data_IF_647254420114
#
_entry.id   IF_647254420114
#
_cell.length_a   1.000
_cell.length_b   1.000
_cell.length_c   1.000
_cell.angle_alpha   90.00
_cell.angle_beta   90.00
_cell.angle_gamma   90.00
#
_symmetry.space_group_name_H-M   'P 1'
#
loop_
_entity.id
_entity.type
_entity.pdbx_description
1 polymer ?
#
# COMPACT_ATOMS: atom_id res chain seq x y z
N UNK A 1 -29.55 -2.60 7.93
CA UNK A 1 -29.00 -1.98 6.52
C UNK A 1 -27.21 -2.38 6.60
N UNK A 2 -27.31 -4.07 5.59
CA UNK A 2 -25.79 -4.45 6.06
C UNK A 2 -25.59 -3.63 4.52
N UNK A 3 -24.74 -2.26 4.78
CA UNK A 3 -24.31 -2.01 3.35
C UNK A 3 -23.23 -2.90 3.09
N UNK A 4 -22.83 -3.72 2.03
CA UNK A 4 -21.90 -4.56 1.46
C UNK A 4 -20.57 -3.86 1.65
N UNK A 5 -19.84 -4.72 1.99
CA UNK A 5 -17.99 -4.20 2.34
C UNK A 5 -17.24 -5.12 1.67
N UNK A 6 -17.09 -4.59 0.40
CA UNK A 6 -16.83 -5.25 -0.70
C UNK A 6 -15.38 -5.39 -0.88
N UNK A 7 -14.75 -5.06 -0.15
CA UNK A 7 -12.88 -5.03 0.27
C UNK A 7 -12.90 -5.69 1.43
N UNK A 8 -12.43 -6.83 2.02
CA UNK A 8 -11.71 -7.10 3.03
C UNK A 8 -10.37 -7.69 2.55
N UNK A 9 -9.45 -6.99 3.62
CA UNK A 9 -8.39 -6.89 3.45
C UNK A 9 -7.49 -7.96 4.02
N UNK A 10 -6.31 -8.68 3.66
CA UNK A 10 -5.92 -9.65 4.90
C UNK A 10 -5.43 -8.55 5.80
N UNK A 11 -5.86 -9.75 6.99
CA UNK A 11 -5.13 -9.58 7.77
C UNK A 11 -3.28 -9.22 8.07
N UNK A 12 -2.42 -9.78 7.07
CA UNK A 12 -1.08 -9.52 7.36
C UNK A 12 -0.59 -8.12 6.59
N UNK A 13 -1.71 -7.90 5.54
CA UNK A 13 -1.61 -6.07 5.44
C UNK A 13 -2.03 -4.94 6.00
N UNK A 14 -3.14 -5.05 7.07
CA UNK A 14 -3.94 -4.54 8.05
C UNK A 14 -2.79 -3.99 9.04
N UNK A 15 -2.32 -5.28 9.55
CA UNK A 15 -0.63 -5.22 10.34
C UNK A 15 0.19 -4.58 9.98
N UNK A 16 0.89 -4.71 8.63
CA UNK A 16 1.72 -3.73 7.43
C UNK A 16 1.06 -2.14 7.81
N UNK A 17 -0.20 -1.75 7.41
CA UNK A 17 -0.91 -0.87 7.46
C UNK A 17 -0.87 0.03 8.74
N UNK A 18 -1.67 -0.65 9.69
CA UNK A 18 -1.52 0.59 10.66
C UNK A 18 0.01 0.46 11.69
N UNK A 19 0.76 -0.32 11.36
CA UNK A 19 2.42 0.14 11.09
C UNK A 19 2.93 1.57 10.87
N UNK A 20 2.01 2.07 9.87
CA UNK A 20 2.06 3.31 9.28
C UNK A 20 1.15 4.07 9.78
N UNK A 21 0.26 4.01 10.20
CA UNK A 21 -0.70 4.57 10.42
C UNK A 21 -2.03 4.55 9.75
N UNK A 22 -1.91 3.96 8.75
CA UNK A 22 -2.76 3.71 7.56
C UNK A 22 -4.08 2.72 8.32
N UNK A 23 -5.42 3.23 8.42
CA UNK A 23 -6.59 2.23 8.60
C UNK A 23 -7.85 2.19 8.05
N UNK A 24 -7.47 1.18 6.61
CA UNK A 24 -8.60 1.38 5.88
C UNK A 24 -9.64 1.07 6.45
N UNK A 25 -11.01 1.02 5.74
CA UNK A 25 -11.82 0.29 6.06
C UNK A 25 -12.85 -0.62 4.30
N UNK A 26 -13.45 -1.36 5.27
CA UNK A 26 -14.29 -2.66 3.64
C UNK A 26 -14.82 -1.47 2.78
N UNK A 27 -14.82 -0.71 3.10
CA UNK A 27 -15.05 0.11 1.75
C UNK A 27 -14.07 1.01 1.25
N UNK A 28 -12.92 1.13 1.77
CA UNK A 28 -11.69 1.90 1.00
C UNK A 28 -11.46 0.80 0.22
N UNK A 29 -11.31 1.52 -1.40
CA UNK A 29 -10.31 0.84 -2.51
C UNK A 29 -8.90 0.57 -2.30
N UNK A 30 -8.60 -0.29 -2.57
CA UNK A 30 -6.94 -0.72 -2.24
C UNK A 30 -5.91 -0.28 -2.95
N UNK A 31 -6.61 0.92 -4.19
CA UNK A 31 -5.62 1.18 -4.95
C UNK A 31 -5.43 2.85 -4.28
N UNK A 32 -6.70 3.05 -3.92
CA UNK A 32 -6.40 4.41 -2.68
C UNK A 32 -5.34 4.30 -1.80
N UNK A 33 -5.76 3.14 -0.88
CA UNK A 33 -4.78 3.06 0.28
C UNK A 33 -3.02 2.74 -0.52
N UNK A 34 -3.13 2.01 -1.51
CA UNK A 34 -1.82 1.95 -2.30
C UNK A 34 -1.09 2.90 -2.46
N UNK A 35 -1.92 3.70 -3.46
CA UNK A 35 -1.59 5.13 -3.89
C UNK A 35 -0.82 5.98 -2.61
N UNK A 36 -1.91 5.95 -1.62
CA UNK A 36 -1.35 6.74 -0.52
C UNK A 36 0.30 6.22 0.45
N UNK A 37 0.27 5.12 0.40
CA UNK A 37 1.40 4.26 0.86
C UNK A 37 2.35 4.43 0.25
N UNK A 38 2.51 4.81 -1.20
CA UNK A 38 3.47 5.10 -2.09
C UNK A 38 3.91 6.37 -1.90
N UNK A 39 3.66 7.59 -1.98
CA UNK A 39 3.90 8.61 -1.49
C UNK A 39 4.49 8.96 -0.39
N UNK A 40 3.75 8.03 1.07
CA UNK A 40 4.34 7.92 2.10
C UNK A 40 5.56 7.40 1.83
N UNK A 41 6.41 6.49 1.57
CA UNK A 41 7.49 5.65 1.07
C UNK A 41 8.33 6.64 0.41
N UNK A 42 7.51 7.57 -0.56
CA UNK A 42 8.37 8.65 -1.21
C UNK A 42 8.77 9.94 -0.42
N UNK A 43 7.73 10.11 0.29
CA UNK A 43 8.54 10.94 1.63
C UNK A 43 9.59 10.68 2.70
N UNK A 44 9.36 9.55 3.01
CA UNK A 44 10.40 8.77 3.83
C UNK A 44 11.56 9.03 3.05
N UNK A 45 11.85 8.31 1.86
CA UNK A 45 13.32 8.28 0.87
C UNK A 45 13.46 10.04 0.86
N UNK A 46 12.41 10.94 0.28
CA UNK A 46 13.23 12.29 0.58
C UNK A 46 13.81 12.35 1.62
N UNK A 47 13.18 12.91 3.12
CA UNK A 47 13.20 13.02 4.31
C UNK A 47 14.76 12.27 4.44
N UNK A 48 14.93 11.00 3.89
CA UNK A 48 15.97 10.17 4.48
C UNK A 48 17.35 10.58 3.63
N UNK A 49 16.93 11.26 2.64
CA UNK A 49 18.13 11.97 1.28
C UNK A 49 18.43 13.37 2.05
N UNK A 50 17.30 14.18 2.29
CA UNK A 50 17.56 15.37 3.02
C UNK A 50 18.40 15.16 4.14
N UNK A 51 18.48 14.12 5.38
CA UNK A 51 19.39 13.86 6.41
C UNK A 51 20.67 13.57 6.28
N UNK A 52 20.81 12.81 5.08
CA UNK A 52 22.24 12.75 4.03
C UNK A 52 22.37 13.39 3.66
N UNK A 53 21.98 15.01 3.10
CA UNK A 53 22.82 15.89 2.92
C UNK A 53 22.72 16.73 3.92
N UNK A 54 22.31 16.93 4.69
CA UNK A 54 22.31 17.45 6.12
C UNK A 54 23.38 16.80 7.20
N UNK A 55 24.20 15.75 6.97
CA UNK A 55 25.06 14.96 7.15
C UNK A 55 25.05 14.23 8.38
N UNK A 56 23.57 14.04 8.56
CA UNK A 56 23.49 13.57 9.82
C UNK A 56 23.88 12.14 9.86
N UNK A 57 24.50 11.25 9.30
CA UNK A 57 25.05 9.89 9.23
C UNK A 57 26.06 10.00 8.27
N UNK A 58 27.28 8.65 7.76
CA UNK A 58 27.76 8.82 6.44
C UNK A 58 27.17 8.41 5.64
N UNK A 59 27.53 8.66 4.64
CA UNK A 59 27.19 8.22 2.86
C UNK A 59 27.47 6.54 2.91
N UNK A 60 28.13 6.53 3.48
CA UNK A 60 28.04 4.87 3.56
C UNK A 60 27.06 4.00 4.14
N UNK A 61 26.32 5.01 5.24
CA UNK A 61 25.36 3.70 5.88
C UNK A 61 24.04 4.21 4.57
N UNK A 62 23.76 5.17 4.00
CA UNK A 62 23.06 5.71 3.00
C UNK A 62 22.11 4.46 2.46
N UNK A 63 22.73 3.65 1.57
CA UNK A 63 22.49 2.40 1.40
C UNK A 63 21.95 1.48 1.97
N UNK A 64 22.37 1.22 3.12
CA UNK A 64 21.86 0.27 4.23
C UNK A 64 20.31 0.46 4.73
N UNK A 65 20.30 1.72 5.05
CA UNK A 65 19.26 2.74 5.79
C UNK A 65 17.95 2.81 4.49
N UNK A 66 18.35 2.55 3.34
CA UNK A 66 17.25 2.58 1.93
C UNK A 66 16.68 1.45 1.96
N UNK A 67 17.56 0.07 2.03
CA UNK A 67 17.08 -1.09 2.66
C UNK A 67 16.12 -1.50 3.31
N UNK A 68 16.79 -1.08 4.71
CA UNK A 68 15.68 -0.61 6.33
C UNK A 68 14.30 -0.20 5.80
N UNK A 69 14.43 0.92 5.34
CA UNK A 69 12.87 1.45 4.96
C UNK A 69 12.41 0.58 3.59
N UNK A 70 12.84 0.36 2.56
CA UNK A 70 12.17 -0.83 1.90
C UNK A 70 11.70 -1.91 2.56
N UNK A 71 11.86 -2.45 3.06
CA UNK A 71 11.73 -3.75 3.72
C UNK A 71 10.13 -3.61 4.70
N UNK A 72 10.63 -1.96 5.50
CA UNK A 72 9.27 -1.67 6.09
C UNK A 72 8.42 -1.40 5.06
N UNK A 73 8.27 -1.01 3.80
CA UNK A 73 6.99 -0.73 2.90
C UNK A 73 6.71 -1.63 1.83
N UNK A 74 6.98 -3.20 2.11
CA UNK A 74 7.00 -4.12 1.54
C UNK A 74 5.98 -4.07 0.11
N UNK A 75 4.59 -4.12 1.20
CA UNK A 75 2.91 -3.57 0.46
C UNK A 75 3.47 -2.54 -1.06
N UNK A 76 4.14 -1.45 -1.14
CA UNK A 76 4.20 -1.04 -2.08
C UNK A 76 4.96 -1.78 -3.32
N UNK A 77 5.39 -2.98 -3.17
CA UNK A 77 5.97 -3.62 -4.35
C UNK A 77 4.55 -4.71 -4.66
N UNK A 78 3.38 -4.57 -4.05
CA UNK A 78 2.19 -6.03 -4.40
C UNK A 78 1.31 -5.18 -5.02
N UNK A 79 0.36 -5.87 -5.94
CA UNK A 79 -0.11 -5.12 -6.53
C UNK A 79 -1.53 -4.55 -5.51
N UNK A 80 -2.61 -3.94 -5.63
CA UNK A 80 -3.24 -3.79 -4.67
C UNK A 80 -4.58 -4.65 -4.81
N UNK A 81 -5.07 -5.56 -5.66
CA UNK A 81 -5.57 -6.63 -5.78
C UNK A 81 -5.12 -7.39 -4.80
N UNK A 82 -3.91 -7.86 -4.52
CA UNK A 82 -3.03 -9.01 -3.73
C UNK A 82 -3.23 -8.65 -2.92
N UNK A 83 -3.79 -7.40 -1.89
CA UNK A 83 -4.31 -7.16 -0.52
C UNK A 83 -5.56 -7.66 -0.28
N UNK A 84 -6.32 -7.85 -1.33
CA UNK A 84 -7.69 -8.37 -0.88
C UNK A 84 -7.13 -10.24 -0.24
N UNK A 85 -8.36 -10.35 0.24
CA UNK A 85 -8.35 -12.05 0.53
C UNK A 85 -9.08 -12.47 -0.58
N UNK A 86 -8.87 -13.95 -0.72
CA UNK A 86 -8.94 -14.22 -1.58
C UNK A 86 -10.81 -14.19 -2.38
N UNK A 87 -11.84 -14.59 -1.45
CA UNK A 87 -12.76 -14.15 -2.07
C UNK A 87 -12.74 -13.02 -2.18
N UNK A 88 -12.66 -11.92 -1.57
CA UNK A 88 -12.90 -10.42 -2.05
C UNK A 88 -12.33 -10.34 -3.69
N UNK A 89 -11.03 -10.66 -3.55
CA UNK A 89 -10.48 -10.84 -5.36
C UNK A 89 -11.22 -11.74 -6.37
N UNK A 90 -11.82 -12.62 -6.07
CA UNK A 90 -12.77 -13.03 -7.00
C UNK A 90 -14.55 -11.93 -7.19
N UNK A 91 -14.80 -11.66 -6.19
CA UNK A 91 -15.56 -10.33 -6.42
C UNK A 91 -15.37 -8.96 -7.28
N UNK A 92 -13.85 -8.88 -7.10
CA UNK A 92 -13.32 -7.34 -7.51
C UNK A 92 -12.70 -7.41 -9.18
N UNK A 93 -12.46 -9.14 -9.37
CA UNK A 93 -12.16 -9.50 -10.75
C UNK A 93 -13.98 -10.01 -11.87
N UNK A 94 -14.89 -10.34 -11.11
CA UNK A 94 -15.96 -10.29 -11.58
C UNK A 94 -16.81 -9.22 -11.84
N UNK A 95 -16.41 -8.05 -10.93
CA UNK A 95 -16.82 -6.52 -10.93
C UNK A 95 -15.47 -5.73 -12.47
N UNK A 96 -14.83 -5.93 -12.47
CA UNK A 96 -13.76 -5.59 -13.28
C UNK A 96 -14.57 -5.78 -14.59
N UNK A 97 -14.71 -7.25 -15.06
CA UNK A 97 -15.07 -7.46 -16.24
C UNK A 97 -16.78 -6.82 -16.74
N UNK A 98 -17.62 -6.92 -15.73
CA UNK A 98 -19.25 -6.45 -15.97
C UNK A 98 -19.18 -4.86 -16.33
N UNK A 99 -17.59 -4.44 -16.23
CA UNK A 99 -17.65 -2.71 -16.85
C UNK A 99 -16.86 -2.79 -17.86
N UNK A 100 -16.68 -3.63 -18.31
CA UNK A 100 -15.69 -3.90 -20.22
C UNK A 100 -17.09 -3.78 -21.00
N UNK A 101 -18.11 -4.63 -20.67
CA UNK A 101 -18.74 -5.05 -21.30
C UNK A 101 -20.12 -3.91 -21.80
N UNK A 102 -20.00 -3.07 -20.80
CA UNK A 102 -20.99 -1.85 -21.05
C UNK A 102 -20.68 -0.38 -21.56
N UNK A 103 -19.26 -0.69 -22.32
CA UNK A 103 -18.71 0.38 -23.65
C UNK A 103 -17.95 -0.49 -24.64
N UNK A 104 -19.21 -0.91 -25.42
CA UNK A 104 -19.39 -1.22 -26.41
C UNK A 104 -20.68 -1.51 -27.00
#
# INVERSE_FOLDING_TARGET
>A
MSADAPFHYRDDVLEQLWRHGVHPTERTQPALVHQFVSDLYRHELRRLRDRLLRKEFPKTEYYGRVVALRRCYRLVSMRPEEWLDRTSRSNAEAAKDAKKDSIS
#
